data_IF_703891168816
#
_entry.id   IF_703891168816
#
_cell.length_a   1.000
_cell.length_b   1.000
_cell.length_c   1.000
_cell.angle_alpha   90.00
_cell.angle_beta   90.00
_cell.angle_gamma   90.00
#
_symmetry.space_group_name_H-M   'P 1'
#
loop_
_entity.id
_entity.type
_entity.pdbx_description
1 polymer ?
#
# COMPACT_ATOMS: atom_id res chain seq x y z
N UNK A 1 28.73 57.89 6.33
CA UNK A 1 28.68 57.32 5.12
C UNK A 1 28.55 55.85 4.87
N UNK A 2 29.83 55.59 5.00
CA UNK A 2 30.51 54.27 4.98
C UNK A 2 29.78 53.10 5.76
N UNK A 3 29.70 53.68 7.11
CA UNK A 3 29.07 52.55 7.98
C UNK A 3 28.07 51.99 7.45
N UNK A 4 26.98 53.19 6.82
CA UNK A 4 25.83 52.41 6.34
C UNK A 4 25.94 52.14 5.47
N UNK A 5 26.33 52.25 4.14
CA UNK A 5 26.50 51.49 2.60
C UNK A 5 26.93 50.13 3.52
N UNK A 6 28.14 49.98 3.97
CA UNK A 6 28.48 48.56 4.43
C UNK A 6 27.41 47.74 5.30
N UNK A 7 26.39 48.08 5.69
CA UNK A 7 25.33 47.46 6.61
C UNK A 7 24.55 47.27 5.25
N UNK A 8 23.97 47.89 4.84
CA UNK A 8 22.99 47.80 3.56
C UNK A 8 23.61 46.65 3.24
N UNK A 9 25.12 46.20 2.43
CA UNK A 9 25.36 45.79 1.51
C UNK A 9 25.21 44.34 2.66
N UNK A 10 25.71 44.23 3.80
CA UNK A 10 25.40 43.10 4.59
C UNK A 10 23.79 42.46 4.33
N UNK A 11 23.43 43.93 4.57
CA UNK A 11 21.72 43.19 4.47
C UNK A 11 21.25 42.72 3.57
N UNK A 12 22.12 43.19 2.16
CA UNK A 12 21.72 42.70 0.87
C UNK A 12 22.21 41.40 0.72
N UNK A 13 23.31 41.39 1.13
CA UNK A 13 23.95 39.92 1.13
C UNK A 13 23.19 38.79 1.39
N UNK A 14 22.95 39.04 3.30
CA UNK A 14 22.38 38.17 4.03
C UNK A 14 20.68 37.62 3.34
N UNK A 15 20.14 39.06 2.59
CA UNK A 15 18.70 38.53 2.02
C UNK A 15 18.87 37.90 0.94
N UNK A 16 19.78 38.11 0.04
CA UNK A 16 20.58 36.80 -1.12
C UNK A 16 20.61 35.50 -0.80
N UNK A 17 21.18 35.25 0.23
CA UNK A 17 21.15 34.11 1.39
C UNK A 17 20.50 33.26 1.25
N UNK A 18 19.25 34.37 1.87
CA UNK A 18 17.95 33.08 2.29
C UNK A 18 17.18 33.24 1.59
N UNK A 19 17.04 33.47 0.32
CA UNK A 19 16.24 33.74 -0.75
C UNK A 19 16.90 32.64 -1.47
N UNK A 20 18.27 32.04 -1.64
CA UNK A 20 18.83 31.05 -2.32
C UNK A 20 17.87 29.92 -1.23
N UNK A 21 18.49 29.93 0.13
CA UNK A 21 18.43 29.10 0.80
C UNK A 21 16.31 28.36 0.87
N UNK A 22 15.55 29.95 1.02
CA UNK A 22 14.40 29.33 0.91
C UNK A 22 13.96 28.76 -0.75
N UNK A 23 14.44 28.85 -1.80
CA UNK A 23 14.73 28.24 -2.86
C UNK A 23 15.11 26.89 -2.38
N UNK A 24 15.87 26.21 -2.00
CA UNK A 24 16.77 24.89 -1.56
C UNK A 24 15.88 24.35 -0.92
N UNK A 25 14.38 24.90 -0.13
CA UNK A 25 13.75 24.34 1.09
C UNK A 25 12.07 24.08 0.21
N UNK A 26 11.81 24.97 -0.64
CA UNK A 26 11.06 24.51 -1.57
C UNK A 26 11.43 23.98 -3.05
N UNK A 27 12.38 23.47 -3.81
CA UNK A 27 12.63 22.20 -4.21
C UNK A 27 12.73 20.91 -3.26
N UNK A 28 13.08 21.21 -1.85
CA UNK A 28 13.36 19.74 -1.74
C UNK A 28 12.18 19.53 -0.76
N UNK A 29 10.99 20.32 -0.45
CA UNK A 29 9.83 20.08 -0.35
C UNK A 29 9.06 19.36 -1.37
N UNK A 30 9.31 20.09 -2.74
CA UNK A 30 9.00 19.35 -3.83
C UNK A 30 9.23 17.73 -3.77
N UNK A 31 10.91 17.35 -3.64
CA UNK A 31 10.87 16.05 -3.77
C UNK A 31 10.53 15.09 -2.93
N UNK A 32 10.12 15.94 -1.29
CA UNK A 32 9.87 14.98 -0.61
C UNK A 32 8.09 14.81 -0.46
N UNK A 33 7.14 15.56 -1.29
CA UNK A 33 5.85 15.09 -1.88
C UNK A 33 6.20 14.31 -2.76
N UNK A 34 7.24 14.57 -4.02
CA UNK A 34 7.01 13.73 -4.81
C UNK A 34 7.20 11.95 -4.20
N UNK A 35 8.51 11.95 -3.40
CA UNK A 35 8.92 10.98 -2.68
C UNK A 35 7.80 10.14 -2.01
N UNK A 36 6.59 10.98 -1.07
CA UNK A 36 5.60 10.19 -0.63
C UNK A 36 4.60 10.13 -1.21
N UNK A 37 4.07 10.61 -2.57
CA UNK A 37 2.97 10.03 -3.54
C UNK A 37 3.88 8.55 -4.10
N UNK A 38 5.14 8.64 -4.16
CA UNK A 38 5.69 7.35 -4.43
C UNK A 38 5.48 6.29 -4.06
N UNK A 39 6.05 6.49 -2.42
CA UNK A 39 5.76 4.94 -1.36
C UNK A 39 4.38 5.02 -1.08
N UNK A 40 3.14 6.15 -1.23
CA UNK A 40 1.73 5.57 -0.92
C UNK A 40 1.52 4.58 -2.54
N UNK A 41 1.68 4.82 -3.71
CA UNK A 41 1.95 4.10 -4.67
C UNK A 41 2.39 2.86 -4.35
N UNK A 42 3.68 2.52 -3.71
CA UNK A 42 4.12 1.64 -3.97
C UNK A 42 3.30 0.94 -2.78
N UNK A 43 3.05 1.49 -1.58
CA UNK A 43 2.40 0.98 -0.37
C UNK A 43 0.86 0.30 -1.19
N UNK A 44 0.19 1.21 -2.00
CA UNK A 44 -1.62 0.76 -2.11
C UNK A 44 -1.03 -0.70 -3.48
N UNK A 45 0.25 -0.58 -3.84
CA UNK A 45 0.26 -1.78 -4.81
C UNK A 45 0.33 -3.05 -3.82
N UNK A 46 1.46 -2.73 -2.73
CA UNK A 46 1.73 -4.13 -1.98
C UNK A 46 0.10 -4.55 -1.50
N UNK A 47 -0.80 -3.34 -0.87
CA UNK A 47 -1.84 -3.54 -0.18
C UNK A 47 -2.54 -4.33 -0.79
N UNK A 48 -3.19 -3.77 -2.59
CA UNK A 48 -3.75 -4.45 -3.03
C UNK A 48 -3.51 -5.79 -3.76
N UNK A 49 -2.61 -6.55 -4.28
CA UNK A 49 -2.17 -7.34 -4.45
C UNK A 49 -2.04 -8.77 -2.91
N UNK A 50 -1.71 -7.92 -1.85
CA UNK A 50 -2.08 -8.56 -0.96
C UNK A 50 -3.63 -8.81 -0.47
N UNK A 51 -4.23 -8.31 -1.08
CA UNK A 51 -5.91 -8.92 -0.79
C UNK A 51 -6.81 -9.31 -2.06
N UNK A 52 -6.70 -9.46 -3.10
CA UNK A 52 -6.64 -10.04 -4.20
C UNK A 52 -5.77 -11.03 -3.89
N UNK A 53 -4.93 -11.84 -3.26
CA UNK A 53 -3.82 -13.10 -3.06
C UNK A 53 -5.24 -13.56 -2.06
N UNK A 54 -6.10 -12.84 -0.84
CA UNK A 54 -6.57 -13.12 0.51
C UNK A 54 -7.81 -13.86 -0.03
N UNK A 55 -8.55 -12.92 -1.05
CA UNK A 55 -9.58 -12.82 -1.83
C UNK A 55 -9.34 -14.17 -2.83
N UNK A 56 -8.69 -14.71 -3.54
CA UNK A 56 -8.38 -15.73 -4.34
C UNK A 56 -8.50 -16.86 -3.27
N UNK A 57 -7.52 -16.75 -2.36
CA UNK A 57 -7.65 -18.35 -0.95
C UNK A 57 -8.87 -18.05 -0.69
N UNK A 58 -9.67 -17.57 -0.10
CA UNK A 58 -11.02 -17.68 0.19
C UNK A 58 -11.84 -18.14 -0.77
N UNK A 59 -11.87 -17.70 -2.01
CA UNK A 59 -12.70 -18.40 -2.81
C UNK A 59 -11.92 -19.75 -3.60
N UNK A 60 -11.10 -20.25 -2.80
CA UNK A 60 -10.55 -21.65 -3.57
C UNK A 60 -10.88 -22.48 -2.09
N UNK A 61 -11.03 -21.89 -0.90
CA UNK A 61 -11.42 -22.53 0.46
C UNK A 61 -13.09 -22.62 0.22
N UNK A 62 -14.06 -21.78 -0.25
CA UNK A 62 -15.35 -21.81 -0.36
C UNK A 62 -15.34 -23.06 -1.37
N UNK A 63 -14.56 -22.95 -2.29
CA UNK A 63 -15.05 -24.30 -3.51
C UNK A 63 -14.45 -25.93 -2.40
N UNK A 64 -13.11 -25.74 -1.66
CA UNK A 64 -13.23 -26.27 -1.14
C UNK A 64 -14.03 -27.58 0.08
N UNK A 65 -14.72 -26.20 0.37
CA UNK A 65 -15.75 -26.89 1.26
C UNK A 65 -16.95 -27.45 0.97
N UNK A 66 -17.60 -26.55 -0.43
CA UNK A 66 -18.16 -27.33 -0.69
C UNK A 66 -18.39 -28.48 -1.24
N UNK A 67 -17.13 -28.93 -2.00
CA UNK A 67 -17.02 -30.10 -2.54
C UNK A 67 -16.64 -31.14 -1.50
N UNK A 68 -16.33 -30.62 -0.54
CA UNK A 68 -16.43 -31.73 0.59
C UNK A 68 -17.51 -31.92 1.41
N UNK A 69 -18.33 -31.47 1.37
CA UNK A 69 -19.76 -30.85 2.35
C UNK A 69 -21.05 -32.32 0.64
N UNK A 70 -20.16 -31.93 -0.02
CA UNK A 70 -21.11 -33.07 -1.31
C UNK A 70 -20.32 -34.53 -1.49
N UNK A 71 -19.18 -34.30 -1.28
CA UNK A 71 -18.62 -35.65 -0.72
C UNK A 71 -19.04 -36.44 0.06
N UNK A 72 -19.08 -35.37 0.79
CA UNK A 72 -19.47 -36.53 2.52
C UNK A 72 -20.89 -36.74 2.25
N UNK A 73 -21.71 -36.14 1.74
CA UNK A 73 -22.95 -36.96 1.08
C UNK A 73 -23.29 -37.81 0.39
N UNK A 74 -22.67 -38.03 -0.56
CA UNK A 74 -22.00 -38.87 -1.58
C UNK A 74 -22.18 -40.29 -0.56
N UNK A 75 -21.20 -39.53 0.34
CA UNK A 75 -20.53 -41.35 0.96
C UNK A 75 -21.62 -41.47 2.30
N UNK A 76 -22.45 -40.56 2.91
CA UNK A 76 -23.80 -41.08 3.42
C UNK A 76 -24.55 -41.71 2.75
N UNK A 77 -24.61 -41.53 0.99
CA UNK A 77 -25.84 -42.38 0.84
C UNK A 77 -25.03 -43.85 0.25
N UNK A 78 -24.07 -43.64 -0.14
CA UNK A 78 -22.95 -44.68 -0.05
C UNK A 78 -22.97 -46.09 0.83
N UNK A 79 -22.97 -45.51 2.27
CA UNK A 79 -23.79 -45.91 3.24
C UNK A 79 -24.67 -46.68 3.45
N UNK A 80 -25.98 -45.56 3.37
CA UNK A 80 -27.49 -46.59 2.99
C UNK A 80 -27.89 -47.51 2.38
N UNK A 81 -26.86 -47.68 0.79
CA UNK A 81 -27.02 -48.07 0.04
C UNK A 81 -26.71 -49.63 0.51
N UNK A 82 -25.48 -49.83 0.72
CA UNK A 82 -24.74 -50.92 1.75
C UNK A 82 -25.86 -51.46 2.65
N UNK A 83 -26.42 -50.80 3.61
CA UNK A 83 -27.46 -51.23 4.35
C UNK A 83 -28.27 -51.94 3.55
N UNK A 84 -29.06 -51.65 2.87
CA UNK A 84 -29.72 -52.09 2.04
C UNK A 84 -29.83 -52.97 1.71
N UNK A 85 -28.61 -53.13 0.73
CA UNK A 85 -27.77 -54.56 0.05
C UNK A 85 -27.45 -56.01 1.55
N UNK A 86 -27.14 -54.93 2.59
CA UNK A 86 -26.72 -56.30 3.45
C UNK A 86 -28.51 -56.63 4.57
N UNK A 87 -29.24 -55.99 3.94
CA UNK A 87 -30.40 -56.16 4.71
C UNK A 87 -31.67 -57.43 3.50
#
# INVERSE_FOLDING_TARGET
MDALTTAITSISADRAQVGAQQSAMSFQSSVINTSLQNLNSAKSAITDADIAQVQSKFSTDQTLTSAAVSALSDANQMNQQILKLLQ
#
